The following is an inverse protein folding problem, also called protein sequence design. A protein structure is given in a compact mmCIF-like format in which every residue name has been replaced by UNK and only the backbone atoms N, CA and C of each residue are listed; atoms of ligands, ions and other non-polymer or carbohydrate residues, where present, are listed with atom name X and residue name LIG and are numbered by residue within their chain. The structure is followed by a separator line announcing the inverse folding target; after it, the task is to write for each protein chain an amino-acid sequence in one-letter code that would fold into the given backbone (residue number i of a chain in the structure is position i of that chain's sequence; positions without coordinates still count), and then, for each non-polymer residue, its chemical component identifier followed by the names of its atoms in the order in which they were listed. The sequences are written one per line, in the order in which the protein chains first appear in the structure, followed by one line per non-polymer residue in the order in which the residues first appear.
data_IF_940330947672
#
_entry.id   IF_940330947672
#
_cell.length_a   1.000
_cell.length_b   1.000
_cell.length_c   1.000
_cell.angle_alpha   90.00
_cell.angle_beta   90.00
_cell.angle_gamma   90.00
#
_symmetry.space_group_name_H-M   'P 1'
#
loop_
_entity.id
_entity.type
_entity.pdbx_description
1 polymer ?
#
# COMPACT_ATOMS: atom_id res chain seq x y z
N UNK A 1 -15.89 -8.61 -0.13
CA UNK A 1 -14.59 -7.95 -0.02
C UNK A 1 -14.31 -9.13 -0.97
N UNK A 2 -12.92 -8.72 -1.55
CA UNK A 2 -12.00 -8.88 -2.27
C UNK A 2 -10.57 -8.23 -2.16
N UNK A 3 -9.71 -9.48 -2.21
CA UNK A 3 -7.92 -9.07 -2.96
C UNK A 3 -7.76 -8.89 -4.09
N UNK A 4 -7.18 -7.52 -4.32
CA UNK A 4 -7.06 -6.85 -5.70
C UNK A 4 -6.28 -8.18 -6.06
N UNK A 5 -5.10 -8.67 -5.46
CA UNK A 5 -4.01 -9.75 -5.97
C UNK A 5 -4.16 -10.69 -5.90
N UNK A 6 -5.30 -11.52 -5.46
CA UNK A 6 -5.81 -12.93 -5.33
C UNK A 6 -7.12 -13.29 -5.89
N UNK A 7 -6.89 -13.52 -7.41
CA UNK A 7 -7.92 -14.25 -8.06
C UNK A 7 -9.44 -14.91 -7.83
N UNK A 8 -8.95 -15.51 -6.91
CA UNK A 8 -10.12 -16.55 -6.44
C UNK A 8 -10.92 -16.10 -5.61
N UNK A 9 -10.47 -14.60 -5.04
CA UNK A 9 -11.59 -14.01 -3.80
C UNK A 9 -12.73 -12.83 -4.59
N UNK A 10 -11.93 -12.81 -6.54
CA UNK A 10 -12.93 -12.02 -7.34
C UNK A 10 -14.39 -12.37 -7.63
N UNK A 11 -15.34 -11.81 -7.58
CA UNK A 11 -16.44 -11.72 -8.37
C UNK A 11 -16.75 -12.58 -9.25
N UNK A 12 -17.96 -13.37 -9.30
CA UNK A 12 -18.37 -13.87 -10.46
C UNK A 12 -18.41 -12.73 -11.87
N UNK A 13 -18.53 -11.75 -11.67
CA UNK A 13 -19.04 -10.78 -12.61
C UNK A 13 -17.44 -9.88 -12.94
N UNK A 14 -16.55 -10.22 -12.03
CA UNK A 14 -15.35 -9.69 -12.52
C UNK A 14 -14.29 -10.72 -13.21
N UNK A 15 -14.74 -12.11 -12.55
CA UNK A 15 -13.95 -12.90 -13.32
C UNK A 15 -14.84 -13.52 -14.51
N UNK A 16 -15.78 -13.11 -14.94
CA UNK A 16 -16.19 -13.36 -16.62
C UNK A 16 -15.71 -12.45 -17.23
N UNK A 17 -15.36 -11.12 -17.27
CA UNK A 17 -14.80 -9.79 -17.90
C UNK A 17 -13.73 -10.15 -18.36
N UNK A 18 -12.77 -10.83 -17.00
CA UNK A 18 -11.59 -11.39 -17.15
C UNK A 18 -11.07 -12.32 -18.08
N UNK A 19 -12.19 -13.62 -17.62
CA UNK A 19 -11.90 -14.73 -18.81
C UNK A 19 -12.35 -14.12 -20.83
N UNK A 20 -13.03 -13.46 -20.45
CA UNK A 20 -13.54 -13.11 -21.58
C UNK A 20 -12.74 -11.85 -22.19
N UNK A 21 -11.47 -11.72 -21.50
CA UNK A 21 -10.37 -11.06 -21.99
C UNK A 21 -8.99 -11.36 -22.07
N UNK A 22 -8.82 -12.99 -21.60
CA UNK A 22 -7.87 -13.23 -21.30
C UNK A 22 -6.22 -13.95 -21.91
N UNK A 23 -6.38 -13.19 -22.86
CA UNK A 23 -5.53 -13.80 -24.12
C UNK A 23 -5.19 -11.96 -24.60
N UNK A 24 -6.12 -11.32 -24.13
CA UNK A 24 -5.76 -9.75 -24.18
C UNK A 24 -4.44 -9.46 -23.54
N UNK A 25 -4.77 -9.79 -21.98
CA UNK A 25 -4.48 -10.03 -20.66
C UNK A 25 -3.30 -10.36 -21.06
N UNK A 26 -2.89 -11.39 -21.01
CA UNK A 26 -1.64 -12.64 -21.16
C UNK A 26 -0.74 -11.94 -22.42
N UNK A 27 -0.93 -11.60 -23.65
CA UNK A 27 -0.74 -11.08 -24.94
C UNK A 27 0.48 -9.86 -24.37
N UNK A 28 -0.32 -9.00 -23.78
CA UNK A 28 0.51 -8.07 -23.30
C UNK A 28 1.13 -7.54 -22.38
N UNK A 29 1.32 -8.86 -21.50
CA UNK A 29 2.26 -8.61 -20.02
C UNK A 29 3.16 -9.28 -20.25
N UNK A 30 2.98 -10.71 -21.54
CA UNK A 30 3.81 -11.28 -21.92
C UNK A 30 5.16 -10.25 -22.64
N UNK A 31 4.45 -9.26 -23.94
CA UNK A 31 4.75 -8.19 -24.53
C UNK A 31 5.75 -7.16 -23.36
N UNK A 32 5.25 -7.14 -22.38
CA UNK A 32 5.54 -5.67 -21.33
C UNK A 32 6.89 -6.82 -21.13
N UNK A 33 6.77 -8.24 -20.88
CA UNK A 33 8.00 -8.76 -20.15
C UNK A 33 9.19 -8.56 -20.77
N UNK A 34 8.95 -9.13 -22.77
CA UNK A 34 9.91 -9.43 -23.19
C UNK A 34 10.38 -8.01 -23.98
N UNK A 35 9.84 -6.60 -24.00
CA UNK A 35 10.13 -5.56 -24.12
C UNK A 35 10.82 -4.94 -23.18
N UNK A 36 10.74 -4.96 -21.47
CA UNK A 36 12.14 -4.91 -20.38
C UNK A 36 13.02 -5.46 -20.54
N UNK A 37 13.30 -7.08 -20.99
CA UNK A 37 14.07 -7.76 -21.20
C UNK A 37 15.34 -6.94 -22.48
N UNK A 38 14.55 -6.96 -23.40
CA UNK A 38 15.43 -6.14 -24.44
C UNK A 38 15.87 -4.84 -24.05
N UNK A 39 14.82 -3.95 -23.05
CA UNK A 39 15.20 -3.18 -22.61
C UNK A 39 16.56 -3.09 -21.38
N UNK A 40 16.71 -3.85 -20.71
CA UNK A 40 18.09 -4.46 -19.96
C UNK A 40 18.91 -4.71 -20.49
N UNK A 41 18.71 -5.20 -21.34
CA UNK A 41 19.83 -6.03 -22.35
C UNK A 41 20.58 -5.15 -23.54
N UNK A 42 19.83 -3.71 -23.84
CA UNK A 42 20.32 -2.90 -24.78
C UNK A 42 22.01 -2.08 -24.25
N UNK A 43 22.57 -2.09 -24.60
CA UNK A 43 23.66 -0.77 -24.13
C UNK A 43 24.16 0.07 -25.57
N UNK A 44 23.86 1.47 -26.30
CA UNK A 44 23.60 2.10 -24.96
C UNK A 44 21.76 2.38 -24.56
N UNK A 45 21.00 2.54 -23.52
CA UNK A 45 19.64 3.11 -23.21
C UNK A 45 18.99 3.92 -24.54
N UNK A 46 18.17 2.94 -25.51
CA UNK A 46 17.53 2.80 -25.90
C UNK A 46 15.88 2.98 -25.37
N UNK A 47 15.25 3.70 -26.30
CA UNK A 47 13.04 4.15 -25.29
C UNK A 47 12.86 2.87 -25.43
N UNK A 48 12.03 2.79 -24.79
CA UNK A 48 11.34 1.63 -24.82
C UNK A 48 10.61 1.37 -25.98
N UNK A 49 10.17 0.55 -26.87
CA UNK A 49 9.30 0.01 -28.13
C UNK A 49 8.13 0.32 -27.50
N UNK A 50 6.99 0.86 -28.11
CA UNK A 50 5.77 0.51 -27.54
C UNK A 50 5.15 -1.11 -27.40
N UNK A 51 4.26 -1.23 -26.33
CA UNK A 51 3.40 -2.77 -26.36
C UNK A 51 2.56 -2.19 -27.38
N UNK A 52 1.96 -3.18 -28.54
CA UNK A 52 1.26 -3.33 -29.55
C UNK A 52 -0.14 -3.78 -29.10
N UNK A 53 -0.14 -4.07 -27.58
CA UNK A 53 -2.04 -4.44 -27.15
C UNK A 53 -2.01 -2.88 -26.16
N UNK A 54 -0.76 -2.02 -25.84
CA UNK A 54 -1.34 -0.78 -25.22
C UNK A 54 -3.06 -0.35 -25.16
N UNK A 55 -3.41 -0.07 -26.55
CA UNK A 55 -4.46 0.92 -26.83
C UNK A 55 -5.58 -0.47 -25.94
N UNK A 56 -5.28 -1.28 -26.48
CA UNK A 56 -6.96 -2.29 -26.23
C UNK A 56 -7.05 -2.71 -25.24
N UNK A 57 -5.54 -2.96 -24.31
CA UNK A 57 -5.56 -3.24 -23.34
C UNK A 57 -6.06 -2.22 -21.60
N UNK A 58 -5.59 -0.83 -22.65
CA UNK A 58 -5.85 0.28 -21.76
C UNK A 58 -7.53 0.78 -21.82
N UNK A 59 -7.91 0.28 -22.68
CA UNK A 59 -9.50 0.57 -23.32
C UNK A 59 -10.28 -0.58 -22.12
N UNK A 60 -9.95 -1.85 -22.36
CA UNK A 60 -10.40 -2.67 -21.66
C UNK A 60 -10.29 -2.68 -20.05
N UNK A 61 -9.26 -1.67 -19.93
CA UNK A 61 -8.87 -1.54 -17.93
C UNK A 61 -9.79 0.01 -17.73
N UNK A 62 -9.94 0.89 -18.58
CA UNK A 62 -10.63 2.30 -18.03
C UNK A 62 -11.97 1.60 -18.67
N UNK A 63 -12.67 1.22 -19.98
CA UNK A 63 -13.90 1.53 -19.76
C UNK A 63 -14.87 -0.21 -19.42
N UNK A 64 -14.19 -1.01 -19.21
CA UNK A 64 -14.90 -1.98 -18.42
C UNK A 64 -14.54 -2.71 -17.63
N UNK A 65 -13.49 -2.85 -17.13
CA UNK A 65 -12.82 -3.22 -16.07
C UNK A 65 -13.25 -2.25 -14.77
N UNK A 66 -12.67 -1.13 -14.83
CA UNK A 66 -12.81 0.09 -13.65
C UNK A 66 -13.97 -0.03 -13.27
N UNK A 67 -15.03 0.13 -14.14
CA UNK A 67 -16.79 0.41 -13.77
C UNK A 67 -16.95 -0.55 -12.89
N UNK A 68 -16.40 -2.13 -13.50
CA UNK A 68 -16.78 -3.67 -12.33
C UNK A 68 -16.35 -3.34 -10.86
N UNK A 69 -15.09 -2.60 -10.81
CA UNK A 69 -14.27 -2.67 -9.50
C UNK A 69 -14.97 -1.23 -8.68
N UNK A 70 -15.72 -0.27 -9.45
CA UNK A 70 -16.18 1.37 -8.89
C UNK A 70 -17.14 0.65 -7.66
N UNK A 71 -17.12 0.77 -6.68
CA UNK A 71 -18.04 0.45 -5.27
C UNK A 71 -17.50 -0.73 -4.79
N UNK A 72 -16.60 -1.14 -5.32
CA UNK A 72 -16.57 -2.72 -5.07
C UNK A 72 -15.66 -2.74 -3.51
N UNK A 73 -15.84 -3.33 -2.38
CA UNK A 73 -15.33 -3.60 -1.45
C UNK A 73 -13.57 -4.39 -1.45
N UNK A 74 -12.95 -3.87 -0.82
CA UNK A 74 -11.51 -4.45 -0.75
C UNK A 74 -10.98 -4.54 0.27
N UNK A 75 -9.79 -5.26 0.23
CA UNK A 75 -9.15 -5.65 1.41
C UNK A 75 -7.83 -4.46 1.44
N UNK A 76 -7.48 -3.53 2.39
CA UNK A 76 -6.02 -3.03 2.37
C UNK A 76 -5.19 -2.92 3.41
N UNK A 77 -4.40 -2.31 3.65
CA UNK A 77 -3.17 -2.65 4.55
C UNK A 77 -2.48 -1.18 4.85
N UNK A 78 -2.64 -1.06 6.20
CA UNK A 78 -1.50 0.04 6.39
C UNK A 78 -0.51 -0.09 7.59
N UNK A 79 0.57 0.59 7.18
CA UNK A 79 1.86 -0.25 7.98
C UNK A 79 2.17 1.26 9.31
N UNK A 80 2.16 0.70 10.25
CA UNK A 80 2.31 2.03 10.98
C UNK A 80 3.17 1.43 12.69
N UNK A 81 3.69 2.19 13.19
CA UNK A 81 4.21 1.96 14.54
C UNK A 81 3.53 2.96 15.29
N UNK A 82 2.31 1.90 16.44
CA UNK A 82 1.85 2.40 17.50
C UNK A 82 2.46 2.08 18.63
N UNK A 83 1.83 2.92 19.76
CA UNK A 83 1.61 2.66 21.46
C UNK A 83 0.05 2.00 21.27
N UNK A 84 0.08 1.06 22.32
CA UNK A 84 -0.79 -0.16 22.60
C UNK A 84 -2.30 0.48 22.88
N UNK A 85 -2.22 1.87 23.40
CA UNK A 85 -3.87 3.04 23.26
C UNK A 85 -3.89 3.39 21.99
N UNK A 86 -3.42 3.91 20.80
CA UNK A 86 -3.37 4.35 19.81
C UNK A 86 -3.56 3.05 19.25
N UNK A 87 -3.64 1.82 19.39
CA UNK A 87 -3.97 0.59 18.52
C UNK A 87 -5.21 0.63 18.91
N UNK A 88 -5.83 0.33 20.25
CA UNK A 88 -6.84 0.05 20.71
C UNK A 88 -7.92 1.60 19.99
N UNK A 89 -7.39 2.45 20.48
CA UNK A 89 -7.98 3.94 19.80
C UNK A 89 -8.62 3.58 18.22
N UNK A 90 -7.71 3.29 17.46
CA UNK A 90 -8.44 2.55 16.38
C UNK A 90 -9.53 1.70 16.20
N UNK A 91 -9.42 0.86 16.82
CA UNK A 91 -10.31 0.06 16.84
C UNK A 91 -11.76 0.48 16.99
N UNK A 92 -11.84 1.80 17.42
CA UNK A 92 -12.90 2.89 17.39
C UNK A 92 -13.32 3.16 16.54
N UNK A 93 -12.71 3.14 15.63
CA UNK A 93 -12.34 4.11 14.43
C UNK A 93 -10.91 4.79 13.51
N UNK A 94 -11.53 4.31 12.51
CA UNK A 94 -10.06 4.74 11.33
C UNK A 94 -10.05 6.46 11.56
N UNK A 95 -9.17 7.61 11.82
CA UNK A 95 -9.33 8.83 11.98
C UNK A 95 -8.12 9.34 10.44
N UNK A 96 -8.50 9.97 9.77
CA UNK A 96 -7.84 10.58 8.61
C UNK A 96 -6.90 11.68 9.39
N UNK A 97 -5.66 11.68 8.65
CA UNK A 97 -4.55 12.52 9.15
C UNK A 97 -5.19 13.93 9.29
N UNK A 98 -4.56 14.94 10.54
CA UNK A 98 -5.00 16.30 10.51
C UNK A 98 -3.98 16.87 11.49
N UNK A 99 -3.34 17.91 11.26
CA UNK A 99 -2.52 18.26 12.44
C UNK A 99 -3.10 18.53 14.01
N UNK A 100 -4.02 18.86 14.16
CA UNK A 100 -4.61 18.81 15.66
C UNK A 100 -4.63 16.76 15.83
N UNK A 101 -5.30 15.96 15.37
CA UNK A 101 -4.29 15.06 15.50
C UNK A 101 -3.30 14.52 15.64
N UNK A 102 -2.02 15.08 15.31
CA UNK A 102 -1.01 15.31 15.06
C UNK A 102 -0.49 15.43 16.66
N UNK A 103 -0.85 16.88 16.57
CA UNK A 103 -0.77 17.26 17.66
C UNK A 103 -1.10 16.79 18.77
N UNK A 104 -2.54 16.20 18.99
CA UNK A 104 -3.49 15.64 20.14
C UNK A 104 -1.74 14.16 20.63
N UNK A 105 -1.67 13.56 19.49
CA UNK A 105 -0.99 12.00 19.65
C UNK A 105 0.73 12.64 20.48
N UNK A 106 1.25 13.82 19.95
CA UNK A 106 2.38 14.17 20.64
C UNK A 106 2.34 14.83 22.17
N UNK A 107 1.29 15.46 22.43
CA UNK A 107 0.81 16.07 23.59
C UNK A 107 0.20 14.61 24.59
N UNK A 108 -0.42 13.52 24.29
CA UNK A 108 -0.37 12.10 25.18
C UNK A 108 1.31 11.95 24.97
N UNK A 109 1.98 11.83 24.48
CA UNK A 109 3.39 11.02 24.78
C UNK A 109 3.93 12.44 25.59
N UNK A 110 3.96 13.56 25.89
CA UNK A 110 4.41 14.51 26.23
C UNK A 110 3.57 14.37 28.23
N UNK A 111 2.52 13.79 28.04
CA UNK A 111 1.65 13.83 29.22
C UNK A 111 1.79 12.33 29.93
N UNK A 112 2.58 11.71 28.76
CA UNK A 112 2.53 10.09 29.34
C UNK A 112 4.75 10.05 29.41
N UNK A 113 5.28 11.58 29.41
CA UNK A 113 6.82 11.40 30.14
C UNK A 113 7.26 10.90 29.17
N UNK A 114 6.87 10.44 27.94
CA UNK A 114 7.61 9.69 26.65
C UNK A 114 8.72 10.91 26.03
N UNK A 115 7.95 11.98 25.59
CA UNK A 115 8.76 12.89 24.93
C UNK A 115 8.75 14.21 25.98
N UNK A 116 9.68 15.24 25.67
CA UNK A 116 9.57 16.60 26.38
C UNK A 116 8.63 17.23 25.42
N UNK A 117 8.20 18.44 25.96
CA UNK A 117 7.43 19.45 25.46
C UNK A 117 8.00 19.97 23.97
N UNK A 118 9.34 20.47 24.19
CA UNK A 118 10.27 20.88 23.08
C UNK A 118 10.17 20.17 21.99
N UNK A 119 10.73 18.43 22.10
CA UNK A 119 10.73 17.31 21.33
C UNK A 119 9.45 17.22 20.97
N UNK A 120 8.25 17.24 21.18
CA UNK A 120 7.20 17.26 20.52
C UNK A 120 6.56 18.34 19.35
N UNK A 121 7.23 19.92 19.80
CA UNK A 121 6.81 21.03 19.40
C UNK A 121 8.01 20.95 17.85
N UNK A 122 8.61 20.23 18.22
CA UNK A 122 10.10 20.50 17.08
C UNK A 122 9.48 19.00 16.03
N UNK A 123 9.37 17.89 16.53
CA UNK A 123 8.25 17.16 15.86
C UNK A 123 7.34 17.86 14.38
N UNK A 124 6.51 18.57 15.69
CA UNK A 124 5.41 19.38 14.65
C UNK A 124 5.57 20.26 13.85
N UNK A 125 6.75 20.65 14.32
CA UNK A 125 7.36 21.71 13.64
C UNK A 125 8.02 21.42 12.18
N UNK A 126 8.53 20.69 12.08
CA UNK A 126 9.31 19.45 11.15
C UNK A 126 8.50 18.51 10.41
N UNK A 127 6.94 18.49 11.00
CA UNK A 127 5.93 17.54 10.62
C UNK A 127 6.18 17.82 8.42
N UNK A 128 6.16 17.08 7.70
CA UNK A 128 5.09 17.23 6.44
C UNK A 128 3.78 18.00 6.32
N UNK A 129 3.28 18.10 7.29
CA UNK A 129 1.58 18.02 7.43
C UNK A 129 2.29 19.93 7.24
N UNK A 130 3.31 20.50 7.38
CA UNK A 130 3.28 21.69 7.60
C UNK A 130 3.37 22.75 6.41
N UNK A 131 3.68 21.66 5.47
CA UNK A 131 4.35 22.68 3.86
C UNK A 131 3.56 21.76 2.56
N UNK A 132 3.15 20.20 2.98
CA UNK A 132 2.49 19.42 1.79
C UNK A 132 0.89 18.96 2.41
N UNK A 133 0.30 19.96 2.97
CA UNK A 133 -0.85 19.41 3.66
C UNK A 133 -1.96 18.90 2.61
N UNK A 134 -1.87 19.91 1.51
CA UNK A 134 -2.72 19.57 0.55
C UNK A 134 -2.73 18.15 -0.48
N UNK A 135 -1.59 17.44 -0.25
CA UNK A 135 -1.25 15.86 -0.47
C UNK A 135 -1.29 14.70 0.63
N UNK A 136 -1.39 15.52 2.07
CA UNK A 136 -1.14 14.43 3.30
C UNK A 136 -2.55 14.43 4.22
N UNK A 137 -3.57 15.57 4.19
CA UNK A 137 -4.45 15.91 5.66
C UNK A 137 -5.86 15.38 4.72
N UNK A 138 -6.59 14.84 5.65
CA UNK A 138 -7.34 14.94 5.44
C UNK A 138 -7.35 13.28 4.56
N UNK A 139 -6.51 12.31 4.90
CA UNK A 139 -6.59 11.29 4.29
C UNK A 139 -6.17 9.90 5.27
N UNK A 140 -6.42 9.05 5.12
CA UNK A 140 -6.31 7.54 5.87
C UNK A 140 -4.98 6.76 4.38
N UNK A 141 -3.99 6.55 4.76
CA UNK A 141 -3.37 6.24 3.45
C UNK A 141 -3.18 4.78 4.14
N UNK A 142 -3.67 3.99 3.02
CA UNK A 142 -3.47 2.10 2.69
C UNK A 142 -2.99 2.27 1.50
N UNK A 143 -2.19 0.61 1.38
CA UNK A 143 -2.54 0.17 0.38
C UNK A 143 -2.67 -0.98 -0.25
N UNK A 144 -3.20 -1.50 -1.46
CA UNK A 144 -4.35 -2.48 -2.16
C UNK A 144 -3.79 -3.60 -2.01
N UNK A 145 -2.20 -4.32 -1.43
CA UNK A 145 -1.54 -5.73 -1.78
C UNK A 145 -0.66 -5.67 -0.31
N UNK A 146 -0.59 -6.59 0.12
CA UNK A 146 0.49 -6.93 1.64
C UNK A 146 2.09 -7.14 0.80
N UNK A 147 2.85 -6.05 1.72
CA UNK A 147 3.62 -5.86 1.27
C UNK A 147 4.79 -6.54 2.02
N UNK A 148 6.44 -6.94 2.05
CA UNK A 148 7.25 -7.70 3.26
C UNK A 148 7.52 -6.47 4.02
N UNK A 149 7.76 -6.43 4.95
CA UNK A 149 8.53 -5.75 5.70
C UNK A 149 9.91 -5.64 5.31
N UNK A 150 10.85 -6.31 4.75
CA UNK A 150 11.87 -5.66 3.90
C UNK A 150 11.64 -4.53 2.93
N UNK A 151 10.62 -4.36 2.40
CA UNK A 151 10.08 -2.98 1.36
C UNK A 151 10.50 -2.00 2.64
N UNK A 152 11.49 -1.45 1.49
CA UNK A 152 12.30 -0.28 2.27
C UNK A 152 11.01 0.66 2.40
N UNK A 153 9.97 1.34 1.73
CA UNK A 153 8.95 2.13 1.91
C UNK A 153 8.52 1.60 3.59
N UNK A 154 7.62 0.22 3.77
CA UNK A 154 7.06 -0.51 4.69
C UNK A 154 8.27 -0.15 6.31
N UNK A 155 9.51 -0.22 5.28
CA UNK A 155 10.65 -0.75 7.31
C UNK A 155 10.57 0.41 7.59
N UNK A 156 10.51 1.84 7.30
CA UNK A 156 10.33 2.95 7.63
C UNK A 156 9.37 3.37 8.26
N UNK A 157 7.72 3.24 7.65
CA UNK A 157 7.03 2.85 8.59
C UNK A 157 6.52 2.43 10.08
N UNK A 158 6.88 0.98 9.61
CA UNK A 158 6.86 0.04 10.99
C UNK A 158 8.34 -0.06 11.71
N UNK A 159 9.09 0.57 11.71
CA UNK A 159 10.44 1.26 12.05
C UNK A 159 10.30 2.71 12.81
N UNK A 160 9.19 3.90 12.47
CA UNK A 160 9.38 5.05 13.52
C UNK A 160 7.67 5.12 13.55
N UNK A 161 7.35 5.49 14.62
CA UNK A 161 6.28 6.13 15.40
C UNK A 161 6.13 7.09 14.90
N UNK A 162 4.74 7.56 14.71
CA UNK A 162 3.80 8.29 13.89
C UNK A 162 4.10 8.35 12.42
N UNK A 163 4.69 7.58 11.93
CA UNK A 163 5.27 7.50 10.39
C UNK A 163 5.59 8.16 10.03
N UNK A 164 5.42 9.03 8.41
CA UNK A 164 6.41 9.92 7.61
C UNK A 164 5.58 11.35 8.33
N UNK A 165 4.41 11.59 8.64
CA UNK A 165 4.05 12.55 9.65
C UNK A 165 5.13 13.18 11.06
N UNK A 166 6.25 12.18 11.55
CA UNK A 166 7.23 12.20 12.28
C UNK A 166 8.47 12.19 12.23
N UNK A 167 8.52 11.77 11.07
CA UNK A 167 10.42 11.40 10.70
C UNK A 167 10.58 11.71 9.47
N UNK A 168 10.11 12.11 8.69
CA UNK A 168 10.11 12.09 6.79
C UNK A 168 11.01 13.27 7.13
N UNK A 169 11.03 14.40 7.81
CA UNK A 169 11.75 15.72 7.78
C UNK A 169 12.79 15.76 8.88
N UNK A 170 12.74 15.21 9.97
CA UNK A 170 13.34 15.03 11.42
C UNK A 170 14.72 15.09 11.38
N UNK A 171 15.45 16.53 11.41
CA UNK A 171 16.51 15.93 11.37
C UNK A 171 17.75 15.84 12.12
N UNK A 172 17.21 15.67 13.43
CA UNK A 172 17.11 15.42 15.29
C UNK A 172 17.85 14.18 15.06
N UNK A 173 19.06 14.04 15.10
CA UNK A 173 19.33 12.20 15.10
C UNK A 173 18.83 11.23 16.44
N UNK A 174 18.93 12.32 17.40
CA UNK A 174 18.70 11.88 19.17
C UNK A 174 16.99 11.28 19.11
N UNK A 175 16.29 12.57 18.58
CA UNK A 175 14.56 12.23 18.36
C UNK A 175 14.77 11.70 17.54
N UNK A 176 15.06 11.20 16.17
CA UNK A 176 14.66 10.27 15.60
C UNK A 176 15.42 8.88 16.22
N UNK A 177 16.12 8.82 17.41
CA UNK A 177 15.96 7.46 17.91
C UNK A 177 15.52 7.12 18.66
N UNK A 178 14.83 8.40 19.28
CA UNK A 178 13.79 8.40 20.50
C UNK A 178 12.07 7.70 19.98
N UNK A 179 11.75 8.03 18.47
CA UNK A 179 10.55 7.61 18.23
C UNK A 179 10.45 6.32 17.36
N UNK A 180 11.62 6.11 17.05
CA UNK A 180 11.86 4.51 16.98
C UNK A 180 11.95 3.61 18.20
N UNK A 181 12.06 3.99 19.37
CA UNK A 181 11.92 3.16 20.28
C UNK A 181 9.87 2.98 20.94
N UNK A 182 9.12 4.06 20.64
CA UNK A 182 8.16 4.14 20.70
C UNK A 182 6.94 3.42 20.33
N UNK A 183 6.15 2.74 21.02
CA UNK A 183 5.41 1.36 20.61
C UNK A 183 5.69 0.42 19.83
N UNK A 184 5.54 -0.22 18.88
CA UNK A 184 5.51 -1.45 18.37
C UNK A 184 4.68 -1.23 16.83
N UNK A 185 5.54 -2.16 15.96
CA UNK A 185 4.97 -2.30 14.55
C UNK A 185 3.83 -2.90 14.47
N UNK A 186 3.15 -2.56 13.64
CA UNK A 186 1.66 -2.88 13.45
C UNK A 186 1.08 -3.07 11.91
N UNK A 187 0.72 -4.07 11.69
CA UNK A 187 -0.09 -3.98 9.90
C UNK A 187 -1.63 -4.04 10.40
N UNK A 188 -2.39 -2.82 10.28
CA UNK A 188 -3.65 -3.09 10.07
C UNK A 188 -4.35 -3.16 8.70
N UNK A 189 -5.08 -4.42 8.74
CA UNK A 189 -6.32 -5.11 7.81
C UNK A 189 -7.48 -4.26 7.88
N UNK A 190 -7.92 -3.59 6.58
CA UNK A 190 -9.02 -2.43 6.70
C UNK A 190 -9.52 -3.24 5.34
N UNK A 191 -11.10 -2.90 5.53
CA UNK A 191 -11.89 -3.40 4.46
C UNK A 191 -12.22 -1.72 4.19
N UNK A 192 -12.42 -1.76 3.03
CA UNK A 192 -12.94 -0.14 2.04
C UNK A 192 -13.11 -0.08 0.74
N UNK A 193 -14.27 0.79 0.49
CA UNK A 193 -14.60 0.63 -0.91
C UNK A 193 -13.49 1.61 -1.90
N UNK A 194 -13.54 0.98 -3.34
CA UNK A 194 -13.07 1.94 -4.15
C UNK A 194 -14.01 3.10 -4.94
N UNK A 195 -13.64 4.08 -3.95
CA UNK A 195 -14.79 4.91 -3.55
C UNK A 195 -14.94 6.06 -5.28
N UNK A 196 -13.61 6.06 -5.70
CA UNK A 196 -14.14 6.92 -6.77
C UNK A 196 -13.52 5.98 -8.15
N UNK A 197 -13.56 6.88 -9.29
CA UNK A 197 -13.61 6.13 -10.43
C UNK A 197 -11.53 6.06 -10.81
N UNK A 198 -10.77 7.08 -10.25
CA UNK A 198 -9.49 6.68 -10.28
C UNK A 198 -8.97 5.64 -9.20
N UNK A 199 -9.50 5.60 -8.16
CA UNK A 199 -9.44 4.62 -7.27
C UNK A 199 -9.34 3.03 -7.96
N UNK A 200 -10.70 3.20 -8.52
CA UNK A 200 -11.43 2.06 -9.37
C UNK A 200 -9.95 1.57 -10.45
N UNK A 201 -9.59 2.81 -11.34
CA UNK A 201 -9.27 3.08 -12.31
C UNK A 201 -7.35 2.12 -11.67
N UNK A 202 -6.69 2.62 -10.83
CA UNK A 202 -5.64 1.99 -10.41
C UNK A 202 -5.29 0.62 -9.83
N UNK A 203 -6.48 0.47 -9.01
CA UNK A 203 -6.88 -0.85 -8.41
C UNK A 203 -6.90 -2.10 -9.86
N UNK A 204 -8.25 -1.47 -10.38
CA UNK A 204 -7.85 -2.17 -11.93
C UNK A 204 -6.73 -3.13 -12.64
N UNK A 205 -5.14 -2.29 -12.76
CA UNK A 205 -3.76 -2.48 -12.69
C UNK A 205 -3.49 -3.91 -12.25
N UNK A 206 -3.58 -3.79 -10.63
CA UNK A 206 -3.81 -4.84 -9.64
C UNK A 206 -4.04 -6.02 -9.90
N UNK A 207 -5.90 -6.02 -10.50
CA UNK A 207 -6.33 -7.15 -10.82
C UNK A 207 -6.21 -8.29 -12.14
N UNK A 208 -5.35 -6.85 -13.41
CA UNK A 208 -5.04 -7.46 -14.37
C UNK A 208 -3.87 -8.04 -14.38
N UNK A 209 -2.77 -7.40 -13.48
CA UNK A 209 -1.69 -8.39 -12.89
C UNK A 209 -1.80 -9.90 -12.64
N UNK A 210 -2.51 -9.68 -11.41
CA UNK A 210 -2.87 -10.69 -10.91
C UNK A 210 -4.02 -11.94 -11.70
N UNK A 211 -4.40 -11.62 -12.75
CA UNK A 211 -5.43 -12.40 -13.43
C UNK A 211 -4.45 -12.92 -14.57
N UNK A 212 -2.46 -11.94 -15.02
CA UNK A 212 -2.09 -12.50 -15.59
C UNK A 212 -1.09 -13.07 -15.10
N UNK A 213 -0.67 -12.97 -13.80
CA UNK A 213 0.19 -14.31 -13.46
C UNK A 213 -0.97 -15.73 -12.96
N UNK A 214 -1.76 -15.42 -12.84
CA UNK A 214 -2.86 -16.96 -13.04
C UNK A 214 -2.58 -17.87 -14.13
N UNK A 215 -2.71 -17.36 -15.20
CA UNK A 215 -2.61 -17.31 -16.75
C UNK A 215 -1.00 -17.62 -16.95
N UNK A 216 -0.21 -17.71 -16.08
CA UNK A 216 1.25 -18.08 -16.25
C UNK A 216 2.28 -16.62 -16.41
N UNK A 217 2.31 -15.90 -16.76
CA UNK A 217 2.76 -14.74 -16.98
C UNK A 217 3.51 -14.27 -16.02
N UNK A 218 5.12 -14.36 -15.89
CA UNK A 218 5.97 -14.21 -14.74
C UNK A 218 5.94 -12.13 -13.74
N UNK A 219 4.53 -12.07 -14.05
CA UNK A 219 3.98 -10.70 -13.55
C UNK A 219 3.86 -10.64 -12.00
N UNK A 220 4.13 -9.91 -11.42
CA UNK A 220 4.15 -9.59 -9.62
C UNK A 220 2.61 -8.82 -9.72
N UNK A 221 1.49 -8.67 -9.08
CA UNK A 221 0.91 -8.10 -8.72
C UNK A 221 1.35 -6.78 -7.95
N UNK A 222 1.02 -5.54 -8.57
CA UNK A 222 1.52 -4.18 -7.36
C UNK A 222 0.26 -3.35 -7.16
N UNK A 223 0.77 -3.37 -5.66
CA UNK A 223 -0.15 -2.62 -5.25
C UNK A 223 -0.10 -1.22 -5.40
N UNK A 224 -1.61 -0.44 -5.18
CA UNK A 224 -1.54 0.96 -5.69
C UNK A 224 -1.87 1.67 -4.02
N UNK A 225 -1.19 2.55 -3.99
CA UNK A 225 -1.85 3.75 -2.89
C UNK A 225 -3.51 4.28 -2.75
N UNK A 226 -4.00 3.96 -1.73
CA UNK A 226 -5.47 4.52 -1.56
C UNK A 226 -5.79 5.13 -0.59
N UNK A 227 -5.81 6.54 -0.95
CA UNK A 227 -6.06 7.38 -0.01
C UNK A 227 -8.06 7.26 0.66
N UNK A 228 -7.96 6.87 1.53
CA UNK A 228 -9.18 6.99 2.28
C UNK A 228 -9.81 8.09 2.97
N UNK A 229 -10.38 8.92 2.43
CA UNK A 229 -11.10 10.49 2.94
C UNK A 229 -12.23 10.77 4.22
N UNK A 230 -12.91 9.72 3.94
CA UNK A 230 -13.99 9.83 4.51
C UNK A 230 -13.86 8.25 5.15
N UNK A 231 -13.19 8.10 6.90
CA UNK A 231 -12.37 6.75 7.24
C UNK A 231 -14.15 6.30 8.06
N UNK A 232 -14.61 7.43 8.38
CA UNK A 232 -16.11 6.81 9.21
C UNK A 232 -17.36 6.17 8.52
N UNK A 233 -17.12 6.59 7.60
CA UNK A 233 -18.40 5.71 6.07
C UNK A 233 -18.00 4.90 5.63
N UNK A 234 -16.97 4.81 5.13
CA UNK A 234 -15.95 3.90 3.84
C UNK A 234 -15.56 2.94 4.48
N UNK A 235 -14.75 2.67 5.45
CA UNK A 235 -13.40 2.11 5.94
C UNK A 235 -14.16 1.38 7.37
N UNK A 236 -13.61 0.27 7.42
CA UNK A 236 -13.67 -0.47 8.70
C UNK A 236 -12.26 -1.09 8.91
N UNK A 237 -11.85 -0.49 10.29
CA UNK A 237 -10.32 -1.83 10.92
C UNK A 237 -11.27 -3.93 10.71
N UNK A 238 -10.56 -4.15 10.42
CA UNK A 238 -10.69 -6.10 10.16
C UNK A 238 -10.02 -6.70 11.62
N UNK A 239 -8.83 -6.03 11.22
CA UNK A 239 -7.20 -6.51 12.45
C UNK A 239 -6.14 -6.25 12.65
N UNK A 240 -5.77 -5.63 13.96
CA UNK A 240 -4.47 -5.18 14.47
C UNK A 240 -3.66 -6.26 14.50
N UNK A 241 -3.02 -6.80 13.28
CA UNK A 241 -1.48 -7.48 13.39
C UNK A 241 -0.12 -6.74 14.33
N UNK A 242 0.09 -7.41 15.31
CA UNK A 242 1.17 -6.57 16.29
C UNK A 242 2.64 -7.52 15.92
N UNK A 243 3.80 -6.89 15.74
CA UNK A 243 5.35 -7.47 15.50
C UNK A 243 4.95 -8.94 16.89
N UNK A 244 5.92 -9.72 16.57
CA UNK A 244 5.92 -11.15 17.20
C UNK A 244 4.30 -11.99 17.40
N UNK A 245 3.25 -11.53 16.86
CA UNK A 245 2.29 -12.28 16.40
C UNK A 245 2.71 -13.17 15.60
N UNK A 246 2.23 -14.47 15.01
CA UNK A 246 2.10 -15.16 13.77
C UNK A 246 1.74 -14.90 12.66
N UNK A 247 0.44 -14.13 12.94
CA UNK A 247 -0.14 -13.22 11.75
C UNK A 247 0.80 -12.06 11.34
N UNK A 248 1.26 -11.47 12.11
CA UNK A 248 2.33 -10.05 11.60
C UNK A 248 3.01 -10.94 11.05
N UNK A 249 3.74 -11.97 11.34
CA UNK A 249 4.68 -12.32 10.59
C UNK A 249 4.62 -13.31 9.20
N UNK A 250 3.58 -13.48 9.40
CA UNK A 250 2.95 -14.36 8.19
C UNK A 250 2.21 -12.72 7.07
N UNK A 251 2.09 -11.89 7.43
CA UNK A 251 2.03 -11.16 6.00
C UNK A 251 3.25 -10.39 6.16
N UNK A 252 4.49 -9.97 7.45
CA UNK A 252 5.40 -9.21 6.77
C UNK A 252 6.51 -9.78 6.01
N UNK A 253 6.33 -11.28 6.02
CA UNK A 253 7.59 -11.95 5.87
C UNK A 253 7.30 -12.63 4.39
N UNK A 254 5.56 -12.94 4.03
CA UNK A 254 5.47 -13.75 3.30
C UNK A 254 4.15 -12.88 2.49
N UNK A 255 4.67 -12.24 0.99
CA UNK A 255 3.52 -11.77 0.27
C UNK A 255 3.23 -13.44 -0.40
N UNK A 256 1.83 -12.89 -0.71
CA UNK A 256 1.09 -14.15 -1.26
C UNK A 256 1.60 -15.35 -1.86
N UNK A 257 1.92 -16.56 -1.36
CA UNK A 257 2.17 -18.13 -1.40
C UNK A 257 2.69 -18.05 -3.23
N UNK A 258 3.61 -18.12 -3.86
CA UNK A 258 3.85 -17.89 -5.02
C UNK A 258 4.58 -16.84 -5.64
N UNK A 259 4.07 -15.81 -5.69
CA UNK A 259 5.18 -14.27 -5.60
C UNK A 259 6.62 -14.31 -5.66
N UNK A 260 6.97 -14.47 -4.15
CA UNK A 260 8.13 -14.31 -4.15
C UNK A 260 9.83 -15.37 -4.13
N UNK A 261 8.65 -16.96 -4.25
CA UNK A 261 9.61 -17.85 -5.00
C UNK A 261 10.34 -17.46 -6.70
N UNK A 262 9.66 -16.59 -7.16
CA UNK A 262 10.00 -16.62 -8.45
C UNK A 262 11.15 -14.88 -8.51
N UNK A 263 10.99 -14.10 -7.79
CA UNK A 263 11.77 -12.73 -7.39
C UNK A 263 13.06 -13.12 -6.65
N UNK A 264 12.87 -14.40 -5.98
CA UNK A 264 14.12 -14.77 -5.28
C UNK A 264 15.43 -15.26 -6.56
N UNK A 265 14.79 -16.03 -7.15
CA UNK A 265 14.87 -16.53 -8.50
C UNK A 265 16.00 -15.39 -9.55
N UNK A 266 15.57 -14.23 -9.50
CA UNK A 266 15.68 -13.01 -10.31
C UNK A 266 16.88 -12.51 -9.56
N UNK A 267 17.18 -12.71 -8.09
CA UNK A 267 18.02 -11.62 -7.10
C UNK A 267 19.46 -12.67 -7.26
N UNK A 268 19.35 -13.72 -7.34
CA UNK A 268 20.66 -14.53 -6.74
C UNK A 268 21.11 -14.78 -8.43
N UNK A 269 20.93 -13.79 -9.45
CA UNK A 269 21.65 -13.86 -10.81
C UNK A 269 22.12 -12.68 -10.98
N UNK A 270 22.99 -11.64 -9.91
CA UNK A 270 23.89 -10.80 -10.26
C UNK A 270 24.83 -11.02 -9.28
#
# INVERSE_FOLDING_TARGET
MIDLWNPDTFSAELKRALKAKSKLVFDYHSEACKLMDEHLNCLPYQSLKPNRFYTDFLSFQEYELAPILAGTRIRAWHYTRLLDYEAAAMQQGLVASSLEFLKKRLNDLVDMNLLFQEEADKVFQDSPFQSQGDVRLGRFWTITVPLPYCNPSVSLLLGNWGGESAYFWLSDKALAKKLRNLGVPRILEIETALSDDLNAFSASRTVLEAWANKLGVPVVPTGCDLAITNCLGTARLLRVHTEGERTFEAIATTYPRGVHEKTTLQSSVR
#
